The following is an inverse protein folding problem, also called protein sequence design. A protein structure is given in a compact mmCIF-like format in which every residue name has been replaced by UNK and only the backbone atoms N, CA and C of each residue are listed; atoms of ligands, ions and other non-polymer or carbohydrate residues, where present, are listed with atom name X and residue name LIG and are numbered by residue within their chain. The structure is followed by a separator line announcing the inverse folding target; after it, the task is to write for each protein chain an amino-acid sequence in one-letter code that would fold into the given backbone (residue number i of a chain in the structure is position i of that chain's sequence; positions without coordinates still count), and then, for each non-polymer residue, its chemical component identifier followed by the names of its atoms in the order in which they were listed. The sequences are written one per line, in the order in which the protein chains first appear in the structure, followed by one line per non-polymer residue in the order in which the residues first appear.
data_IF_896523482270
#
_entry.id   IF_896523482270
#
_cell.length_a   1.000
_cell.length_b   1.000
_cell.length_c   1.000
_cell.angle_alpha   90.00
_cell.angle_beta   90.00
_cell.angle_gamma   90.00
#
_symmetry.space_group_name_H-M   'P 1'
#
loop_
_entity.id
_entity.type
_entity.pdbx_description
1 polymer ?
#
# COMPACT_ATOMS: atom_id res chain seq x y z
N UNK A 1 10.70 -2.78 -10.03
CA UNK A 1 11.26 -1.42 -9.30
C UNK A 1 11.92 -1.44 -7.69
N UNK A 2 10.94 -2.27 -7.24
CA UNK A 2 11.46 -2.38 -5.79
C UNK A 2 12.29 -3.28 -5.21
N UNK A 3 12.87 -4.63 -6.42
CA UNK A 3 13.77 -5.64 -5.94
C UNK A 3 15.09 -4.80 -5.48
N UNK A 4 15.64 -4.32 -6.35
CA UNK A 4 17.01 -3.36 -5.92
C UNK A 4 16.97 -2.83 -4.68
N UNK A 5 16.01 -2.04 -4.82
CA UNK A 5 15.98 -1.22 -3.32
C UNK A 5 15.69 -2.17 -2.05
N UNK A 6 15.17 -3.59 -1.90
CA UNK A 6 14.92 -4.50 -0.60
C UNK A 6 16.55 -5.04 -0.52
N UNK A 7 17.01 -5.45 -1.86
CA UNK A 7 18.22 -5.92 -2.06
C UNK A 7 19.75 -5.46 -0.96
N UNK A 8 19.24 -3.96 -0.80
CA UNK A 8 20.07 -3.19 0.47
C UNK A 8 19.66 -3.31 1.61
N UNK A 9 20.20 -4.31 2.81
CA UNK A 9 19.44 -4.68 3.69
C UNK A 9 19.51 -3.74 4.72
N UNK A 10 20.16 -2.28 4.50
CA UNK A 10 20.42 -1.12 5.85
C UNK A 10 19.16 -0.13 4.77
N UNK A 11 19.11 -0.53 3.87
CA UNK A 11 17.14 0.47 3.26
C UNK A 11 16.04 -1.04 3.75
N UNK A 12 16.20 -2.04 3.23
CA UNK A 12 14.91 -2.66 3.66
C UNK A 12 14.49 -2.81 5.32
N UNK A 13 15.37 -2.73 6.07
CA UNK A 13 15.14 -2.59 7.26
C UNK A 13 14.46 -1.11 7.97
N UNK A 14 14.28 0.12 7.16
CA UNK A 14 14.28 1.67 7.33
C UNK A 14 12.56 1.03 6.72
N UNK A 15 12.53 0.62 5.63
CA UNK A 15 11.03 0.85 5.30
C UNK A 15 9.86 0.65 6.04
N UNK A 16 9.89 -0.74 6.48
CA UNK A 16 8.71 -0.90 7.65
C UNK A 16 8.30 0.13 8.32
N UNK A 17 9.18 0.97 8.99
CA UNK A 17 9.37 1.67 10.19
C UNK A 17 8.38 2.94 9.45
N UNK A 18 8.73 3.38 8.31
CA UNK A 18 7.73 4.37 7.56
C UNK A 18 6.23 4.14 7.38
N UNK A 19 6.03 2.74 7.76
CA UNK A 19 4.54 2.21 7.70
C UNK A 19 3.76 2.35 9.14
N UNK A 20 2.53 2.72 9.08
CA UNK A 20 1.75 2.23 10.63
C UNK A 20 1.94 0.85 10.58
N UNK A 21 1.46 0.03 9.78
CA UNK A 21 1.56 -1.04 9.75
C UNK A 21 2.79 -2.08 10.09
N UNK A 22 3.99 -1.39 9.86
CA UNK A 22 5.48 -1.68 10.40
C UNK A 22 6.08 -2.74 9.36
N UNK A 23 5.09 -3.57 8.17
CA UNK A 23 5.84 -3.80 7.16
C UNK A 23 5.77 -3.69 5.39
N UNK A 24 6.62 -4.07 4.51
CA UNK A 24 6.33 -3.81 3.58
C UNK A 24 5.42 -4.56 2.77
N UNK A 25 4.41 -3.82 2.19
CA UNK A 25 3.44 -4.02 1.55
C UNK A 25 3.48 -5.14 0.49
N UNK A 26 3.14 -6.28 -0.14
CA UNK A 26 2.91 -7.03 -0.90
C UNK A 26 2.08 -6.80 -2.03
N UNK A 27 2.10 -7.51 -3.44
CA UNK A 27 1.47 -7.40 -4.48
C UNK A 27 -0.06 -7.68 -4.35
N UNK A 28 -0.66 -8.73 -2.90
CA UNK A 28 -1.84 -9.10 -2.90
C UNK A 28 -2.37 -7.93 -2.20
N UNK A 29 -1.98 -6.52 -1.94
CA UNK A 29 -2.50 -5.96 -0.43
C UNK A 29 -3.16 -4.58 -1.54
N UNK A 30 -2.37 -4.71 -2.92
CA UNK A 30 -2.92 -3.43 -4.04
C UNK A 30 -3.87 -4.77 -4.46
N UNK A 31 -3.56 -5.94 -5.12
CA UNK A 31 -4.84 -6.53 -6.04
C UNK A 31 -5.93 -6.90 -4.89
N UNK A 32 -6.36 -7.28 -3.69
CA UNK A 32 -7.44 -7.24 -3.17
C UNK A 32 -8.50 -6.05 -3.16
N UNK A 33 -7.69 -4.74 -3.17
CA UNK A 33 -8.50 -3.54 -3.24
C UNK A 33 -9.06 -3.09 -4.68
N UNK A 34 -8.05 -3.84 -5.31
CA UNK A 34 -8.88 -3.89 -6.95
C UNK A 34 -9.68 -4.84 -7.11
N UNK A 35 -9.71 -5.88 -6.87
CA UNK A 35 -10.76 -6.90 -6.64
C UNK A 35 -12.00 -6.36 -5.95
N UNK A 36 -12.25 -5.87 -4.70
CA UNK A 36 -12.80 -5.14 -4.20
C UNK A 36 -13.71 -3.74 -5.24
N UNK A 37 -13.19 -3.37 -5.58
CA UNK A 37 -13.52 -2.08 -6.53
C UNK A 37 -14.38 -2.73 -7.78
N UNK A 38 -13.86 -4.21 -7.96
CA UNK A 38 -14.94 -4.90 -9.02
C UNK A 38 -16.16 -5.26 -9.28
N UNK A 39 -16.42 -5.40 -7.59
CA UNK A 39 -17.21 -6.04 -7.03
C UNK A 39 -18.83 -5.55 -7.33
N UNK A 40 -20.31 -5.91 -7.78
CA UNK A 40 -20.98 -5.37 -7.84
C UNK A 40 -21.34 -4.25 -6.50
N UNK A 41 -21.29 -4.79 -5.44
CA UNK A 41 -21.30 -4.11 -4.17
C UNK A 41 -20.62 -2.45 -4.17
N UNK A 42 -19.53 -2.42 -5.07
CA UNK A 42 -19.00 -1.14 -5.41
C UNK A 42 -19.67 -0.06 -6.02
N UNK A 43 -20.24 -0.84 -7.01
CA UNK A 43 -21.24 0.06 -8.09
C UNK A 43 -21.44 1.46 -8.28
N UNK A 44 -21.48 2.37 -6.20
CA UNK A 44 -21.59 3.51 -6.41
C UNK A 44 -20.23 4.36 -5.87
N UNK A 45 -18.95 3.88 -5.87
CA UNK A 45 -17.55 4.16 -5.75
C UNK A 45 -17.35 4.90 -7.10
N UNK A 46 -16.89 5.85 -6.98
CA UNK A 46 -16.00 6.48 -8.35
C UNK A 46 -15.63 7.63 -8.14
N UNK A 47 -14.63 8.24 -9.00
CA UNK A 47 -14.04 9.12 -8.83
C UNK A 47 -13.04 9.53 -7.66
N UNK A 48 -12.60 8.47 -6.99
CA UNK A 48 -12.12 8.01 -5.60
C UNK A 48 -10.63 8.09 -5.89
N UNK A 49 -9.49 8.37 -5.21
CA UNK A 49 -8.43 7.66 -5.51
C UNK A 49 -8.11 7.00 -3.62
N UNK A 50 -7.86 5.59 -3.64
CA UNK A 50 -7.33 4.83 -2.21
C UNK A 50 -6.34 4.48 -2.32
N UNK A 51 -5.57 5.27 -1.32
CA UNK A 51 -4.63 4.84 -0.89
C UNK A 51 -4.34 3.21 -0.09
N UNK A 52 -3.34 2.69 -1.01
CA UNK A 52 -2.82 1.35 -0.28
C UNK A 52 -1.68 0.95 0.00
N UNK A 53 -1.44 1.85 1.08
CA UNK A 53 0.40 2.33 1.37
C UNK A 53 0.67 1.59 3.06
N UNK A 54 -0.64 0.88 3.97
CA UNK A 54 -0.18 0.50 4.48
C UNK A 54 0.22 1.43 6.28
N UNK A 55 -0.12 2.29 5.76
CA UNK A 55 -0.22 3.94 6.45
C UNK A 55 0.89 4.74 6.87
N UNK A 56 1.51 4.70 5.45
CA UNK A 56 3.00 5.48 5.40
C UNK A 56 2.44 7.07 5.04
N UNK A 57 1.60 7.71 4.54
CA UNK A 57 1.06 9.17 4.21
C UNK A 57 0.91 9.26 5.78
N UNK A 58 1.31 10.09 6.24
CA UNK A 58 1.25 11.21 7.39
C UNK A 58 -0.10 12.05 6.57
N UNK A 59 -1.16 11.84 7.17
CA UNK A 59 -2.01 13.12 7.15
C UNK A 59 -1.48 14.15 8.39
N UNK A 60 -0.41 14.90 7.74
CA UNK A 60 -0.63 16.61 8.85
C UNK A 60 -1.74 16.78 8.26
N UNK A 61 -2.81 17.28 9.10
CA UNK A 61 -3.88 17.66 10.09
C UNK A 61 -3.58 18.28 11.65
#
# INVERSE_FOLDING_TARGET
MAKPILDNARIAEQIPLKHAMKRVGKPEDLAETAKFLLLPNSSWITGQVIHVDGGKINLET
#
